data_IF_008325947165
#
_entry.id   IF_008325947165
#
_cell.length_a   1.000
_cell.length_b   1.000
_cell.length_c   1.000
_cell.angle_alpha   90.00
_cell.angle_beta   90.00
_cell.angle_gamma   90.00
#
_symmetry.space_group_name_H-M   'P 1'
#
loop_
_entity.id
_entity.type
_entity.pdbx_description
1 polymer ?
#
# COMPACT_ATOMS: atom_id res chain seq x y z
N UNK A 1 -51.22 17.44 31.20
CA UNK A 1 -51.68 19.08 31.76
C UNK A 1 -50.74 20.04 31.19
N UNK A 2 -50.99 21.13 31.23
CA UNK A 2 -50.29 22.04 30.86
C UNK A 2 -50.18 23.05 32.17
N UNK A 3 -48.64 23.42 32.37
CA UNK A 3 -48.33 24.41 33.39
C UNK A 3 -48.04 25.52 32.17
N UNK A 4 -48.04 26.90 32.64
CA UNK A 4 -47.81 28.20 31.78
C UNK A 4 -47.05 28.92 32.43
N UNK A 5 -46.37 29.75 31.65
CA UNK A 5 -46.28 31.12 30.96
C UNK A 5 -45.34 31.80 32.91
N UNK A 6 -44.26 32.65 33.00
CA UNK A 6 -43.96 33.76 31.74
C UNK A 6 -42.78 34.50 32.92
N UNK A 7 -42.00 35.16 32.04
CA UNK A 7 -41.19 36.71 32.10
C UNK A 7 -40.73 36.69 33.47
N UNK A 8 -39.42 37.51 33.43
CA UNK A 8 -38.99 39.18 33.41
C UNK A 8 -37.03 38.87 33.28
N UNK A 9 -36.96 39.77 32.76
CA UNK A 9 -35.69 40.16 32.29
C UNK A 9 -35.41 41.38 33.79
N UNK A 10 -34.46 41.81 34.64
CA UNK A 10 -34.15 42.64 34.87
C UNK A 10 -32.24 42.96 35.22
N UNK A 11 -31.93 43.82 35.18
CA UNK A 11 -30.53 44.53 35.01
C UNK A 11 -29.67 44.91 36.31
N UNK A 12 -28.84 45.44 36.28
CA UNK A 12 -27.97 45.86 36.75
C UNK A 12 -27.28 45.10 38.31
N UNK A 13 -25.40 44.51 37.83
CA UNK A 13 -24.92 45.68 38.72
C UNK A 13 -23.26 45.84 37.83
N UNK A 14 -22.97 46.76 37.85
CA UNK A 14 -21.55 47.17 37.35
C UNK A 14 -21.38 47.85 38.56
N UNK A 15 -19.84 47.64 38.41
CA UNK A 15 -18.82 48.65 39.77
C UNK A 15 -17.76 49.27 38.41
N UNK A 16 -17.89 50.34 38.88
CA UNK A 16 -16.97 51.66 37.90
C UNK A 16 -15.26 51.63 38.68
N UNK A 17 -14.78 51.76 37.65
CA UNK A 17 -13.19 52.62 38.33
C UNK A 17 -12.13 52.67 37.19
N UNK A 18 -11.83 53.38 36.34
CA UNK A 18 -10.84 53.36 35.17
C UNK A 18 -9.34 53.99 36.08
N UNK A 19 -8.05 53.46 34.80
CA UNK A 19 -8.20 55.37 33.86
C UNK A 19 -7.44 54.52 32.69
N UNK A 20 -7.77 55.00 31.60
CA UNK A 20 -7.47 55.39 30.29
C UNK A 20 -6.25 55.87 30.03
N UNK A 21 -5.43 55.16 29.64
CA UNK A 21 -3.90 55.94 29.09
C UNK A 21 -3.72 55.28 27.57
N UNK A 22 -3.42 56.13 26.61
CA UNK A 22 -3.01 55.96 25.29
C UNK A 22 -1.61 55.54 25.33
N UNK A 23 -1.25 54.55 24.41
CA UNK A 23 0.08 54.57 23.96
C UNK A 23 0.43 53.23 23.13
N UNK A 24 0.54 53.02 21.58
CA UNK A 24 0.52 52.13 21.05
C UNK A 24 2.56 52.25 20.71
N UNK A 25 3.34 51.13 21.15
CA UNK A 25 4.75 51.11 20.09
C UNK A 25 4.49 50.47 18.83
N UNK A 26 4.96 51.99 18.15
CA UNK A 26 5.40 50.67 16.62
C UNK A 26 6.41 50.06 16.83
N UNK A 27 6.36 49.24 16.34
CA UNK A 27 7.80 48.82 15.92
C UNK A 27 9.35 49.01 15.80
N UNK A 28 10.16 48.64 16.40
CA UNK A 28 11.52 48.83 15.44
C UNK A 28 12.41 47.39 16.44
N UNK A 29 13.16 46.96 15.85
CA UNK A 29 14.53 46.54 16.16
C UNK A 29 14.60 45.30 16.51
N UNK A 30 14.67 44.14 15.62
CA UNK A 30 15.83 43.36 14.99
C UNK A 30 17.09 43.64 15.77
N UNK A 31 17.68 42.82 16.64
CA UNK A 31 19.11 42.76 17.19
C UNK A 31 18.88 42.07 18.24
N UNK A 32 20.39 41.12 18.30
CA UNK A 32 21.12 40.48 19.67
C UNK A 32 19.83 39.37 20.34
N UNK A 33 19.82 38.10 19.96
CA UNK A 33 19.51 37.03 20.75
C UNK A 33 20.64 36.19 20.04
N UNK A 34 21.90 36.61 19.86
CA UNK A 34 22.61 35.47 19.35
C UNK A 34 23.45 35.26 20.26
N UNK A 35 23.45 35.66 21.46
CA UNK A 35 24.64 35.29 22.60
C UNK A 35 24.13 34.46 23.78
N UNK A 36 22.97 33.83 23.38
CA UNK A 36 22.62 32.47 24.41
C UNK A 36 23.07 31.36 23.73
N UNK A 37 24.18 31.40 22.44
CA UNK A 37 24.57 30.05 22.22
C UNK A 37 25.56 29.44 22.35
N UNK A 38 26.22 29.96 23.42
CA UNK A 38 27.87 29.60 24.20
C UNK A 38 27.02 28.87 25.70
N UNK A 39 26.45 27.42 25.83
CA UNK A 39 25.99 26.83 26.93
C UNK A 39 26.75 25.09 26.27
N UNK A 40 27.95 24.97 26.84
CA UNK A 40 28.74 23.94 27.04
C UNK A 40 28.02 22.30 26.33
N UNK A 41 28.91 22.44 25.45
CA UNK A 41 29.09 20.87 24.60
C UNK A 41 28.83 19.56 25.33
N UNK A 42 28.20 18.90 24.87
CA UNK A 42 28.24 17.64 25.80
C UNK A 42 27.68 16.49 24.47
N UNK A 43 28.81 15.85 23.90
CA UNK A 43 28.80 15.35 22.43
C UNK A 43 27.84 13.97 22.64
N UNK A 44 27.71 13.30 23.32
CA UNK A 44 27.14 11.60 23.63
C UNK A 44 25.14 11.83 23.42
N UNK A 45 24.07 12.39 23.36
CA UNK A 45 22.57 12.99 23.84
C UNK A 45 22.06 13.46 22.91
N UNK A 46 22.89 14.32 21.48
CA UNK A 46 22.30 14.79 20.60
C UNK A 46 21.82 14.51 19.30
N UNK A 47 22.24 13.25 18.48
CA UNK A 47 21.84 12.99 17.48
C UNK A 47 20.29 12.36 17.57
N UNK A 48 20.36 11.61 18.41
CA UNK A 48 18.74 11.66 18.84
C UNK A 48 17.70 12.57 18.99
N UNK A 49 18.26 13.69 19.52
CA UNK A 49 17.23 14.79 19.88
C UNK A 49 17.17 15.97 18.79
N UNK A 50 18.40 15.76 18.14
CA UNK A 50 18.55 16.62 16.68
C UNK A 50 17.47 16.41 15.62
N UNK A 51 17.32 15.03 15.83
CA UNK A 51 16.24 14.01 14.52
C UNK A 51 15.11 14.13 15.38
N UNK A 52 14.63 14.49 16.33
CA UNK A 52 13.66 14.09 17.28
C UNK A 52 12.62 15.58 17.71
N UNK A 53 12.95 16.43 18.12
CA UNK A 53 12.60 18.01 18.86
C UNK A 53 13.34 18.91 17.26
N UNK A 54 14.65 19.16 17.50
CA UNK A 54 15.36 19.63 16.45
C UNK A 54 14.86 20.14 15.17
N UNK A 55 14.52 18.49 14.43
CA UNK A 55 14.15 19.35 13.11
C UNK A 55 12.72 19.46 12.87
N UNK A 56 11.79 19.86 13.43
CA UNK A 56 10.57 20.67 13.73
C UNK A 56 10.20 22.02 14.21
N UNK A 57 12.03 22.71 14.97
CA UNK A 57 11.94 23.80 15.56
C UNK A 57 12.99 24.46 14.12
N UNK A 58 13.82 24.09 13.26
CA UNK A 58 13.76 24.32 11.43
C UNK A 58 12.68 25.20 10.96
N UNK A 59 13.00 26.71 11.23
CA UNK A 59 11.73 27.62 10.58
C UNK A 59 12.28 27.48 9.05
N UNK A 60 11.56 26.73 8.46
CA UNK A 60 11.82 26.57 6.75
C UNK A 60 11.58 27.80 5.90
N UNK A 61 11.13 28.44 6.40
CA UNK A 61 10.82 29.84 5.49
C UNK A 61 11.97 30.91 5.28
N UNK A 62 12.81 30.75 6.67
CA UNK A 62 14.11 31.65 6.48
C UNK A 62 15.07 30.79 5.83
N UNK A 63 15.07 29.69 5.21
CA UNK A 63 16.03 29.12 4.49
C UNK A 63 16.47 29.09 2.72
N UNK A 64 17.57 28.79 1.91
CA UNK A 64 17.29 28.01 1.00
C UNK A 64 16.38 27.50 0.62
N UNK A 65 15.59 27.23 -0.63
CA UNK A 65 14.63 26.57 -1.05
C UNK A 65 14.94 25.23 -1.02
N UNK A 66 16.57 24.82 -1.33
CA UNK A 66 16.84 23.39 -1.59
C UNK A 66 17.11 22.93 -0.20
N UNK A 67 17.52 23.23 0.99
CA UNK A 67 18.00 23.22 2.02
C UNK A 67 16.22 22.95 2.66
N UNK A 68 15.28 23.92 2.61
CA UNK A 68 13.86 23.60 2.82
C UNK A 68 13.25 22.02 2.42
N UNK A 69 13.62 22.02 0.90
CA UNK A 69 12.93 20.59 0.50
C UNK A 69 13.99 19.82 1.58
N UNK A 70 15.02 19.52 1.39
CA UNK A 70 16.01 18.51 2.37
C UNK A 70 15.55 18.33 3.38
N UNK A 71 15.15 19.31 4.25
CA UNK A 71 14.33 19.18 5.54
C UNK A 71 13.21 18.67 5.60
N UNK A 72 12.30 18.71 4.46
CA UNK A 72 10.82 18.49 4.28
C UNK A 72 10.63 17.27 4.16
N UNK A 73 11.62 16.20 3.24
CA UNK A 73 12.35 15.04 3.19
C UNK A 73 12.63 14.02 4.03
N UNK A 74 13.53 14.19 4.96
CA UNK A 74 14.04 14.03 6.00
C UNK A 74 12.58 14.09 7.03
N UNK A 75 11.66 15.12 7.07
CA UNK A 75 10.64 15.24 8.15
C UNK A 75 9.54 14.09 7.26
N UNK A 76 9.40 13.95 6.61
CA UNK A 76 8.12 12.46 5.63
C UNK A 76 8.99 11.38 6.13
N UNK A 77 10.11 11.08 5.92
CA UNK A 77 10.93 10.01 5.86
C UNK A 77 10.81 9.62 7.27
N UNK A 78 11.14 10.52 8.69
CA UNK A 78 10.80 9.90 9.83
C UNK A 78 9.07 9.37 9.96
N UNK A 79 8.95 10.53 9.47
CA UNK A 79 7.08 10.07 10.07
C UNK A 79 7.11 8.73 9.57
N UNK A 80 7.31 8.58 8.53
CA UNK A 80 6.46 7.38 7.73
C UNK A 80 7.36 6.04 8.48
N UNK A 81 9.05 6.27 8.90
CA UNK A 81 9.20 4.94 9.73
C UNK A 81 8.61 4.65 11.10
N UNK A 82 8.66 6.10 11.72
CA UNK A 82 7.86 6.30 12.90
C UNK A 82 6.64 5.34 13.37
N UNK A 83 5.73 6.00 11.75
CA UNK A 83 4.36 5.62 12.05
C UNK A 83 4.28 3.61 12.00
N UNK A 84 5.34 3.68 10.72
CA UNK A 84 5.00 1.72 10.44
C UNK A 84 5.62 1.17 11.63
N UNK A 85 6.53 1.72 12.49
CA UNK A 85 6.79 0.42 13.37
C UNK A 85 5.72 0.65 14.71
N UNK A 86 5.51 2.51 15.13
CA UNK A 86 4.24 2.59 16.01
C UNK A 86 3.07 1.48 16.00
N UNK A 87 2.49 1.79 14.62
CA UNK A 87 1.40 1.08 14.21
C UNK A 87 1.25 -0.30 14.26
N UNK A 88 2.42 -1.26 14.38
CA UNK A 88 2.89 -2.63 13.98
C UNK A 88 2.50 -3.20 13.04
N UNK A 89 2.83 -2.18 11.65
CA UNK A 89 2.47 -2.38 10.36
C UNK A 89 2.58 -4.12 9.49
N UNK A 90 4.36 -4.45 10.39
CA UNK A 90 4.42 -5.63 10.08
C UNK A 90 3.76 -6.15 10.32
N UNK A 91 3.63 -6.65 11.40
CA UNK A 91 2.55 -7.36 12.00
C UNK A 91 1.08 -7.91 11.12
N UNK A 92 0.33 -6.60 10.50
CA UNK A 92 -0.49 -6.67 9.52
C UNK A 92 -0.10 -6.75 8.22
N UNK A 93 0.86 -6.92 7.49
CA UNK A 93 1.10 -6.93 6.76
C UNK A 93 1.61 -8.74 5.91
N UNK A 94 2.16 -9.65 7.42
CA UNK A 94 2.31 -10.66 7.79
C UNK A 94 0.80 -11.44 7.64
N UNK A 95 -0.16 -10.26 8.29
CA UNK A 95 -1.95 -11.17 8.29
C UNK A 95 -2.03 -10.94 6.66
N UNK A 96 -1.79 -9.96 6.00
CA UNK A 96 -2.20 -9.65 4.72
C UNK A 96 -1.87 -10.19 3.50
N UNK A 97 -0.72 -11.11 3.97
CA UNK A 97 -0.16 -11.91 2.85
C UNK A 97 -0.65 -13.56 3.17
N UNK A 98 -0.99 -14.12 4.40
CA UNK A 98 -1.90 -15.00 4.96
C UNK A 98 -3.24 -14.96 4.45
N UNK A 99 -3.78 -13.91 4.20
CA UNK A 99 -5.31 -13.92 3.94
C UNK A 99 -5.47 -13.70 2.16
N UNK A 100 -3.90 -13.43 1.51
CA UNK A 100 -4.16 -13.46 -0.05
C UNK A 100 -3.67 -15.00 -0.20
N UNK A 101 -2.52 -15.84 0.39
CA UNK A 101 -2.31 -16.89 0.41
C UNK A 101 -3.63 -17.37 0.19
N UNK A 102 -4.72 -17.64 1.21
CA UNK A 102 -5.85 -18.20 1.79
C UNK A 102 -6.77 -18.07 0.45
N UNK A 103 -6.77 -16.95 -0.47
CA UNK A 103 -7.96 -16.32 -1.50
C UNK A 103 -7.23 -17.14 -2.62
N UNK A 104 -6.05 -16.97 -2.69
CA UNK A 104 -5.32 -17.99 -3.69
C UNK A 104 -6.15 -19.15 -4.53
N UNK A 105 -6.53 -20.03 -3.41
CA UNK A 105 -6.80 -21.61 -3.69
C UNK A 105 -8.09 -21.43 -3.84
N UNK A 106 -9.14 -20.63 -3.87
CA UNK A 106 -10.44 -20.57 -4.40
C UNK A 106 -10.24 -19.58 -5.75
N UNK A 107 -9.76 -19.08 -6.19
CA UNK A 107 -9.32 -18.50 -7.35
C UNK A 107 -9.00 -19.04 -8.07
N UNK A 108 -8.05 -19.86 -8.15
CA UNK A 108 -7.74 -21.14 -9.33
C UNK A 108 -8.58 -21.86 -9.28
N UNK A 109 -9.45 -22.01 -8.53
CA UNK A 109 -10.83 -22.84 -9.16
C UNK A 109 -11.59 -22.15 -9.57
N UNK A 110 -12.36 -21.07 -9.10
CA UNK A 110 -13.05 -20.20 -10.36
C UNK A 110 -12.25 -20.21 -11.59
N UNK A 111 -10.89 -19.71 -11.96
CA UNK A 111 -10.54 -19.28 -12.92
C UNK A 111 -10.32 -20.82 -14.09
N UNK A 112 -9.74 -21.68 -13.49
CA UNK A 112 -10.31 -22.94 -14.29
C UNK A 112 -11.60 -23.46 -14.60
N UNK A 113 -12.46 -23.15 -13.05
CA UNK A 113 -14.19 -23.40 -13.84
C UNK A 113 -14.34 -22.82 -14.82
N UNK A 114 -14.37 -21.32 -15.50
CA UNK A 114 -14.23 -20.49 -16.44
C UNK A 114 -13.98 -20.86 -17.33
N UNK A 115 -12.13 -21.15 -17.47
CA UNK A 115 -12.27 -21.64 -18.75
C UNK A 115 -12.31 -22.86 -18.76
N UNK A 116 -12.99 -23.56 -18.35
CA UNK A 116 -13.55 -25.16 -18.72
C UNK A 116 -15.07 -24.97 -19.21
N UNK A 117 -15.81 -23.81 -18.90
CA UNK A 117 -17.09 -23.07 -18.74
C UNK A 117 -16.87 -22.90 -20.62
N UNK A 118 -15.63 -22.12 -20.84
CA UNK A 118 -15.88 -21.49 -22.19
C UNK A 118 -14.78 -22.74 -23.42
N UNK A 119 -15.19 -23.91 -22.87
CA UNK A 119 -14.63 -24.99 -23.42
C UNK A 119 -13.53 -25.12 -24.20
N UNK A 120 -12.21 -24.36 -23.07
CA UNK A 120 -11.26 -24.84 -23.49
C UNK A 120 -10.12 -25.23 -22.76
N UNK A 121 -10.55 -27.35 -22.39
CA UNK A 121 -9.77 -27.59 -21.81
C UNK A 121 -8.57 -27.90 -22.06
N UNK A 122 -7.92 -28.16 -23.56
CA UNK A 122 -7.02 -28.32 -24.32
C UNK A 122 -6.23 -27.17 -23.79
N UNK A 123 -6.72 -25.47 -24.22
CA UNK A 123 -6.20 -24.81 -24.00
C UNK A 123 -5.07 -24.50 -22.61
N UNK A 124 -6.29 -24.63 -21.87
CA UNK A 124 -5.64 -24.30 -20.22
C UNK A 124 -4.56 -25.45 -20.01
N UNK A 125 -3.97 -26.37 -20.34
CA UNK A 125 -2.95 -27.79 -20.13
C UNK A 125 -2.28 -27.28 -20.65
N UNK A 126 -2.39 -26.70 -22.08
CA UNK A 126 -0.96 -26.19 -22.42
C UNK A 126 -0.55 -24.73 -22.41
N UNK A 127 -1.38 -24.16 -21.73
CA UNK A 127 -1.02 -23.00 -20.84
C UNK A 127 -0.35 -23.43 -19.80
N UNK A 128 -0.79 -24.62 -18.79
CA UNK A 128 -0.14 -24.53 -17.83
C UNK A 128 1.36 -25.07 -17.99
N UNK A 129 1.21 -26.16 -19.16
CA UNK A 129 2.56 -26.76 -19.39
C UNK A 129 3.80 -25.17 -20.18
N UNK A 130 3.13 -24.22 -20.08
CA UNK A 130 3.81 -23.18 -20.78
C UNK A 130 4.53 -21.84 -19.76
N UNK A 131 3.42 -22.22 -18.27
CA UNK A 131 3.70 -21.34 -17.37
C UNK A 131 4.62 -22.16 -16.63
N UNK A 132 4.96 -23.30 -16.21
CA UNK A 132 5.33 -24.46 -15.50
C UNK A 132 6.74 -25.41 -16.54
N UNK A 133 7.35 -24.44 -17.45
CA UNK A 133 8.27 -25.55 -18.23
C UNK A 133 9.78 -26.20 -17.63
N UNK A 134 9.41 -25.73 -16.20
CA UNK A 134 10.74 -26.18 -15.79
C UNK A 134 10.18 -27.36 -14.38
N UNK A 135 9.05 -27.32 -14.32
CA UNK A 135 8.09 -28.41 -13.80
C UNK A 135 7.00 -29.08 -14.34
N UNK A 136 7.77 -29.83 -15.39
CA UNK A 136 6.40 -31.03 -15.83
C UNK A 136 5.73 -31.90 -15.15
N UNK A 137 6.66 -32.69 -13.61
CA UNK A 137 5.04 -33.03 -12.97
C UNK A 137 4.35 -32.43 -11.98
N UNK A 138 4.87 -31.22 -11.82
CA UNK A 138 3.92 -29.83 -10.92
C UNK A 138 2.65 -29.38 -11.95
N UNK A 139 2.85 -29.11 -13.35
CA UNK A 139 2.40 -29.21 -14.10
C UNK A 139 1.18 -30.00 -14.55
N UNK A 140 1.56 -31.48 -14.46
CA UNK A 140 0.86 -32.59 -14.57
C UNK A 140 -0.09 -32.42 -12.51
N UNK A 141 0.37 -32.49 -12.10
CA UNK A 141 -0.03 -32.22 -10.63
C UNK A 141 -1.29 -31.29 -10.55
N UNK A 142 -1.22 -30.28 -11.26
CA UNK A 142 -1.75 -28.86 -11.43
C UNK A 142 -3.02 -29.32 -12.00
N UNK A 143 -2.91 -29.89 -12.91
CA UNK A 143 -3.99 -30.47 -14.06
C UNK A 143 -4.94 -31.28 -13.40
N UNK A 144 -4.14 -32.65 -13.05
CA UNK A 144 -5.31 -33.40 -12.73
C UNK A 144 -5.72 -33.07 -11.10
N UNK A 145 -5.30 -32.23 -10.43
CA UNK A 145 -5.68 -31.78 -9.51
C UNK A 145 -6.90 -31.00 -9.96
N UNK A 146 -7.06 -30.16 -10.57
CA UNK A 146 -8.13 -29.13 -11.06
C UNK A 146 -8.95 -29.94 -11.86
N UNK A 147 -8.73 -31.18 -12.62
CA UNK A 147 -9.91 -32.23 -13.14
C UNK A 147 -10.85 -32.65 -12.07
N UNK A 148 -10.05 -33.12 -10.81
CA UNK A 148 -10.70 -33.45 -9.93
C UNK A 148 -11.88 -32.63 -9.46
N UNK A 149 -11.11 -31.44 -9.09
CA UNK A 149 -12.44 -30.20 -8.30
C UNK A 149 -13.31 -30.34 -9.38
N UNK A 150 -13.33 -30.32 -10.74
CA UNK A 150 -14.23 -29.88 -11.56
C UNK A 150 -15.07 -31.25 -11.51
N UNK A 151 -15.11 -32.03 -11.35
CA UNK A 151 -15.79 -33.51 -11.45
C UNK A 151 -16.48 -33.05 -9.96
N UNK A 152 -15.87 -32.44 -8.80
CA UNK A 152 -16.36 -32.58 -7.72
C UNK A 152 -17.72 -31.78 -7.45
N UNK A 153 -17.59 -29.81 -8.70
CA UNK A 153 -18.13 -29.01 -9.30
C UNK A 153 -19.32 -29.59 -9.43
N UNK A 154 -18.81 -30.51 -10.61
CA UNK A 154 -20.11 -30.95 -11.62
C UNK A 154 -21.29 -31.71 -11.03
N UNK A 155 -20.92 -32.66 -9.64
CA UNK A 155 -21.51 -33.16 -9.02
C UNK A 155 -22.88 -32.82 -8.28
N UNK A 156 -22.62 -31.35 -8.34
CA UNK A 156 -23.76 -30.92 -7.84
C UNK A 156 -24.49 -30.01 -6.35
N UNK A 157 -23.45 -31.16 -5.25
CA UNK A 157 -23.71 -30.55 -4.32
C UNK A 157 -22.81 -29.45 -3.43
N UNK A 158 -21.78 -29.64 -3.99
CA UNK A 158 -20.66 -28.72 -2.81
C UNK A 158 -20.05 -27.63 -3.67
N UNK A 159 -20.50 -27.31 -5.12
CA UNK A 159 -20.55 -26.46 -5.67
C UNK A 159 -20.40 -24.12 -5.48
N UNK A 160 -21.61 -24.88 -4.53
CA UNK A 160 -22.36 -23.42 -4.29
C UNK A 160 -21.91 -23.39 -2.87
N UNK A 161 -21.96 -24.15 -2.05
CA UNK A 161 -21.07 -24.09 -0.55
C UNK A 161 -19.60 -23.33 -0.98
N UNK A 162 -18.84 -23.78 -2.03
CA UNK A 162 -17.07 -23.43 -2.80
C UNK A 162 -17.57 -22.25 -3.18
N UNK A 163 -18.47 -21.89 -3.80
CA UNK A 163 -18.84 -20.50 -4.55
C UNK A 163 -19.07 -19.52 -3.07
N UNK A 164 -19.93 -19.53 -2.17
CA UNK A 164 -20.15 -18.85 -1.25
C UNK A 164 -18.51 -18.17 0.08
N UNK A 165 -18.06 -19.40 0.30
CA UNK A 165 -16.85 -19.58 0.89
C UNK A 165 -15.59 -18.72 -0.04
N UNK A 166 -15.00 -18.66 -0.93
CA UNK A 166 -15.10 -17.81 -2.22
C UNK A 166 -14.93 -16.21 -1.54
N UNK A 167 -16.48 -16.28 -2.36
CA UNK A 167 -16.88 -14.75 -2.18
C UNK A 167 -16.91 -14.36 -0.98
N UNK A 168 -16.84 -14.96 0.31
CA UNK A 168 -16.68 -14.52 1.72
C UNK A 168 -15.58 -14.23 2.03
N UNK A 169 -14.45 -15.32 1.36
CA UNK A 169 -12.89 -15.43 2.02
C UNK A 169 -11.96 -14.09 1.28
N UNK A 170 -12.60 -13.58 -0.15
CA UNK A 170 -12.63 -12.47 -0.68
C UNK A 170 -13.20 -11.13 -0.29
N UNK A 171 -14.32 -11.21 0.11
CA UNK A 171 -14.82 -10.28 1.07
C UNK A 171 -13.90 -9.64 2.23
N UNK A 172 -13.52 -10.81 2.56
CA UNK A 172 -13.00 -11.09 4.23
C UNK A 172 -11.18 -10.52 3.96
N UNK A 173 -10.96 -10.69 3.14
CA UNK A 173 -9.61 -10.04 2.59
C UNK A 173 -9.69 -8.68 2.26
N UNK A 174 -10.49 -7.99 1.61
CA UNK A 174 -10.77 -6.82 1.34
C UNK A 174 -10.92 -5.84 2.35
N UNK A 175 -12.08 -6.41 3.25
CA UNK A 175 -11.71 -5.76 5.07
C UNK A 175 -10.46 -5.95 5.82
N UNK A 176 -9.85 -7.12 5.37
CA UNK A 176 -8.52 -6.50 6.25
C UNK A 176 -7.23 -5.72 5.95
N UNK A 177 -7.87 -5.58 4.36
CA UNK A 177 -6.87 -4.50 3.44
C UNK A 177 -7.80 -3.01 3.72
N UNK A 178 -8.66 -3.02 3.36
CA UNK A 178 -9.34 -1.85 4.19
C UNK A 178 -8.81 -1.17 5.91
N UNK A 179 -8.94 -2.04 6.60
CA UNK A 179 -8.49 -1.87 8.01
C UNK A 179 -6.68 -1.94 8.13
N UNK A 180 -5.83 -1.97 7.39
CA UNK A 180 -4.79 -1.36 7.68
C UNK A 180 -4.59 -0.52 6.96
N UNK A 181 -4.88 -0.36 6.06
CA UNK A 181 -5.41 0.75 5.02
C UNK A 181 -5.70 2.56 6.48
N UNK A 182 -7.01 1.70 6.53
CA UNK A 182 -7.43 2.86 7.94
C UNK A 182 -6.27 3.16 8.87
N UNK A 183 -5.39 2.25 9.21
CA UNK A 183 -4.85 2.37 10.40
C UNK A 183 -3.52 2.90 9.92
N UNK A 184 -3.07 2.98 8.76
CA UNK A 184 -1.84 4.10 8.74
C UNK A 184 -2.59 5.72 8.65
N UNK A 185 -3.68 5.65 8.51
CA UNK A 185 -4.23 7.39 8.47
C UNK A 185 -4.76 7.19 10.13
N UNK A 186 -4.23 6.99 10.87
CA UNK A 186 -5.13 6.39 12.31
C UNK A 186 -6.43 6.35 13.05
N UNK A 187 -7.50 5.64 11.78
CA UNK A 187 -8.59 5.77 12.03
C UNK A 187 -8.97 4.54 12.98
N UNK A 188 -9.16 4.27 13.94
CA UNK A 188 -9.44 3.76 14.94
C UNK A 188 -11.21 3.03 14.78
N UNK A 189 -11.82 3.57 13.82
CA UNK A 189 -13.69 3.41 14.24
C UNK A 189 -13.98 3.69 12.98
N UNK A 190 -14.33 2.29 12.51
CA UNK A 190 -14.81 2.49 10.83
C UNK A 190 -16.35 3.56 10.50
N UNK A 191 -16.09 4.24 9.98
CA UNK A 191 -16.73 5.44 9.77
C UNK A 191 -17.65 4.98 9.05
N UNK A 192 -18.09 4.49 8.44
CA UNK A 192 -18.58 4.35 6.96
C UNK A 192 -19.79 2.94 6.91
N UNK A 193 -21.68 3.32 6.87
CA UNK A 193 -22.05 2.86 6.29
C UNK A 193 -22.18 1.55 5.37
N UNK A 194 -22.45 0.54 5.56
CA UNK A 194 -21.99 -0.43 4.19
C UNK A 194 -22.18 -0.53 2.89
N UNK A 195 -23.12 0.59 2.83
CA UNK A 195 -23.51 0.75 1.51
C UNK A 195 -22.29 1.98 0.80
N UNK A 196 -21.86 2.47 1.90
CA UNK A 196 -20.60 3.49 1.30
C UNK A 196 -19.81 2.97 1.07
N UNK A 197 -20.04 1.42 1.44
CA UNK A 197 -18.46 0.62 1.13
C UNK A 197 -18.51 -0.09 -0.12
N UNK A 198 -19.90 -0.07 -1.27
CA UNK A 198 -20.02 -1.12 -2.43
C UNK A 198 -18.96 -0.39 -3.39
N UNK A 199 -19.06 0.87 -3.96
CA UNK A 199 -18.37 1.53 -4.73
C UNK A 199 -16.65 1.07 -4.18
N UNK A 200 -15.73 0.99 -3.19
CA UNK A 200 -14.82 0.73 -2.65
C UNK A 200 -14.65 -0.93 -3.12
N UNK A 201 -15.24 -1.57 -2.75
CA UNK A 201 -15.01 -3.44 -3.47
C UNK A 201 -15.33 -3.27 -5.05
N UNK A 202 -16.04 -2.64 -5.44
CA UNK A 202 -16.12 -2.87 -7.00
C UNK A 202 -14.42 -2.06 -7.16
N UNK A 203 -13.99 -1.39 -6.71
CA UNK A 203 -12.97 -0.26 -7.28
C UNK A 203 -11.65 -1.45 -7.04
N UNK A 204 -11.97 -2.34 -5.78
CA UNK A 204 -10.73 -3.54 -5.86
C UNK A 204 -10.96 -4.96 -6.53
N UNK A 205 -12.24 -4.48 -6.80
CA UNK A 205 -12.65 -6.17 -7.76
C UNK A 205 -11.80 -5.61 -9.16
N UNK A 206 -11.69 -4.52 -10.08
CA UNK A 206 -11.66 -3.49 -10.87
C UNK A 206 -9.90 -3.69 -10.70
N UNK A 207 -9.39 -3.77 -9.93
CA UNK A 207 -8.16 -3.51 -9.68
C UNK A 207 -7.06 -5.15 -8.98
N UNK A 208 -7.98 -6.20 -8.98
CA UNK A 208 -7.26 -7.68 -9.19
C UNK A 208 -6.77 -8.20 -10.43
N UNK A 209 -7.75 -7.60 -11.73
CA UNK A 209 -6.73 -8.07 -12.88
C UNK A 209 -5.75 -7.21 -13.65
N UNK A 210 -5.64 -5.97 -12.59
CA UNK A 210 -4.60 -5.17 -13.00
C UNK A 210 -3.47 -5.44 -12.10
N UNK A 211 -3.45 -5.93 -10.60
CA UNK A 211 -2.35 -6.98 -10.17
C UNK A 211 -1.86 -7.99 -10.77
N UNK A 212 -2.23 -9.27 -11.08
CA UNK A 212 -2.73 -9.75 -11.90
C UNK A 212 -1.98 -9.51 -13.30
N UNK A 213 -1.97 -8.60 -14.18
CA UNK A 213 -1.53 -7.91 -14.99
C UNK A 213 0.14 -7.55 -14.73
N UNK A 214 0.05 -6.79 -13.30
CA UNK A 214 1.58 -6.75 -13.33
C UNK A 214 2.47 -7.82 -12.70
N UNK A 215 1.96 -9.22 -12.21
CA UNK A 215 3.01 -10.35 -11.88
C UNK A 215 2.85 -10.97 -13.05
N UNK A 216 1.84 -11.24 -13.88
CA UNK A 216 1.80 -11.70 -15.04
C UNK A 216 3.17 -11.46 -16.13
N UNK A 217 3.00 -9.74 -16.56
CA UNK A 217 3.79 -9.12 -17.15
C UNK A 217 5.17 -9.36 -17.12
N UNK A 218 5.66 -9.47 -15.37
CA UNK A 218 6.76 -9.59 -15.26
C UNK A 218 7.18 -11.11 -15.75
N UNK A 219 6.54 -11.78 -15.51
CA UNK A 219 7.48 -13.63 -15.76
C UNK A 219 6.82 -13.40 -17.10
N UNK A 220 6.43 -12.81 -18.01
CA UNK A 220 6.08 -13.30 -19.41
C UNK A 220 7.62 -12.43 -20.49
N UNK A 221 7.66 -10.93 -19.79
CA UNK A 221 9.21 -10.32 -19.90
C UNK A 221 10.60 -10.93 -19.44
N UNK A 222 10.32 -11.43 -18.43
CA UNK A 222 11.40 -12.25 -17.68
C UNK A 222 11.51 -13.53 -18.64
N UNK A 223 10.62 -14.11 -18.66
CA UNK A 223 10.97 -15.48 -19.88
C UNK A 223 10.78 -15.36 -21.18
N UNK A 224 11.11 -13.98 -21.87
CA UNK A 224 10.78 -14.06 -23.32
C UNK A 224 9.74 -14.79 -23.96
N UNK A 225 8.35 -14.40 -23.21
CA UNK A 225 7.22 -14.84 -24.16
C UNK A 225 6.96 -13.86 -25.13
N UNK A 226 7.52 -13.18 -26.19
CA UNK A 226 7.20 -12.62 -27.00
C UNK A 226 7.45 -13.73 -28.38
N UNK A 227 8.66 -14.59 -28.03
CA UNK A 227 9.30 -15.66 -28.54
C UNK A 227 8.42 -16.50 -29.02
N UNK A 228 7.38 -16.55 -28.22
CA UNK A 228 6.22 -17.53 -28.20
C UNK A 228 5.18 -17.36 -29.17
N UNK A 229 5.13 -16.34 -29.83
CA UNK A 229 4.30 -15.82 -30.68
C UNK A 229 4.97 -15.87 -32.09
N UNK A 230 6.12 -15.80 -32.30
CA UNK A 230 6.66 -16.22 -33.73
C UNK A 230 7.59 -14.98 -34.38
N UNK A 231 7.38 -13.69 -33.49
CA UNK A 231 7.79 -12.73 -33.64
C UNK A 231 9.35 -12.53 -33.94
N UNK A 232 10.14 -12.72 -34.59
CA UNK A 232 11.98 -12.57 -34.82
C UNK A 232 11.90 -11.04 -34.58
N UNK A 233 11.74 -10.90 -33.64
CA UNK A 233 11.70 -9.29 -33.11
C UNK A 233 13.25 -8.95 -32.78
N UNK A 234 14.55 -10.16 -32.52
CA UNK A 234 15.83 -9.84 -32.24
C UNK A 234 16.68 -8.56 -31.97
N UNK A 235 16.53 -7.76 -32.94
CA UNK A 235 16.96 -6.18 -33.50
C UNK A 235 15.92 -5.31 -32.75
N UNK A 236 15.00 -5.87 -32.87
CA UNK A 236 13.81 -4.31 -31.45
C UNK A 236 13.82 -5.07 -29.96
N UNK A 237 14.29 -5.88 -29.38
CA UNK A 237 14.33 -6.86 -28.39
C UNK A 237 14.21 -5.76 -26.89
N UNK A 238 15.63 -4.81 -27.19
CA UNK A 238 16.02 -3.84 -26.42
C UNK A 238 14.47 -3.35 -26.06
N UNK A 239 13.94 -2.46 -27.11
CA UNK A 239 13.23 -1.49 -27.20
C UNK A 239 11.71 -2.06 -26.90
N UNK A 240 11.35 -3.37 -26.70
CA UNK A 240 10.42 -4.03 -26.56
C UNK A 240 10.41 -4.12 -25.39
N UNK A 241 11.09 -4.64 -24.76
CA UNK A 241 11.33 -5.17 -23.30
C UNK A 241 11.41 -3.90 -22.46
N UNK A 242 12.31 -3.12 -22.30
CA UNK A 242 12.33 -1.45 -22.43
C UNK A 242 11.17 -0.75 -22.31
N UNK A 243 10.13 -0.65 -23.06
CA UNK A 243 8.72 -0.01 -23.54
C UNK A 243 7.94 -1.21 -22.46
N UNK A 244 8.28 -2.27 -22.38
CA UNK A 244 7.42 -3.15 -21.58
C UNK A 244 7.27 -2.76 -20.17
N UNK A 245 8.55 -2.75 -19.72
CA UNK A 245 8.79 -2.10 -18.17
C UNK A 245 8.64 -1.20 -18.14
N UNK A 246 8.64 0.13 -18.96
CA UNK A 246 7.97 1.47 -18.98
C UNK A 246 6.17 1.10 -18.55
N UNK A 247 5.46 0.48 -19.32
CA UNK A 247 3.96 0.23 -19.43
C UNK A 247 3.68 -0.34 -18.02
N UNK A 248 4.76 -1.54 -17.26
CA UNK A 248 4.24 -1.68 -16.24
C UNK A 248 4.91 -1.31 -15.04
N UNK A 249 5.74 -0.14 -15.39
CA UNK A 249 5.87 0.76 -14.31
C UNK A 249 4.58 1.44 -14.43
N UNK A 250 3.61 2.44 -15.52
CA UNK A 250 2.91 3.28 -15.56
C UNK A 250 1.71 2.51 -14.63
N UNK A 251 0.91 1.35 -15.08
CA UNK A 251 -0.28 0.46 -14.25
C UNK A 251 0.49 -0.03 -12.48
N UNK A 252 1.62 -0.18 -12.94
CA UNK A 252 1.83 -0.31 -10.95
C UNK A 252 1.62 1.34 -10.85
N UNK A 253 1.64 1.85 -10.44
CA UNK A 253 1.73 3.53 -10.42
C UNK A 253 0.60 4.01 -10.26
N UNK A 254 -0.22 3.77 -11.53
CA UNK A 254 -2.09 3.53 -11.49
C UNK A 254 -2.84 3.24 -10.63
N UNK A 255 -2.16 1.45 -10.19
CA UNK A 255 -2.89 0.79 -9.64
C UNK A 255 -2.38 1.65 -7.90
N UNK A 256 -1.52 1.30 -7.38
CA UNK A 256 -0.78 1.71 -6.27
C UNK A 256 -1.36 3.25 -5.48
N UNK A 257 -1.65 3.74 -6.72
CA UNK A 257 -2.43 5.69 -6.40
C UNK A 257 -3.95 5.36 -6.60
N UNK A 258 -4.56 4.70 -6.82
CA UNK A 258 -5.61 4.00 -6.49
C UNK A 258 -6.07 3.68 -5.45
N UNK A 259 -5.27 2.68 -4.86
CA UNK A 259 -5.03 2.06 -3.44
C UNK A 259 -5.35 2.82 -2.54
N UNK A 260 -4.13 3.65 -2.43
CA UNK A 260 -3.49 4.83 -1.52
C UNK A 260 -4.41 6.04 -1.16
N UNK A 261 -5.35 5.92 -2.70
CA UNK A 261 -6.34 7.56 -2.62
C UNK A 261 -7.74 6.85 -2.28
N UNK A 262 -8.24 5.23 -2.93
CA UNK A 262 -9.92 5.60 -2.28
C UNK A 262 -10.32 4.32 -0.92
N UNK A 263 -8.78 3.34 -1.30
CA UNK A 263 -9.06 2.39 0.09
C UNK A 263 -9.41 3.04 1.47
N UNK A 264 -8.44 4.17 1.55
CA UNK A 264 -8.41 4.79 3.08
C UNK A 264 -10.01 5.42 3.56
N UNK A 265 -10.47 5.16 4.48
CA UNK A 265 -11.50 5.92 4.65
C UNK A 265 -11.43 7.40 5.27
N UNK A 266 -11.01 8.18 4.72
CA UNK A 266 -10.41 9.52 4.43
C UNK A 266 -10.11 10.25 3.35
N UNK A 267 -10.26 11.79 3.31
CA UNK A 267 -10.16 12.36 2.07
C UNK A 267 -8.48 12.12 1.52
N UNK A 268 -8.23 11.72 1.00
CA UNK A 268 -6.59 11.41 0.67
C UNK A 268 -6.76 12.72 -0.43
N UNK A 269 -5.64 13.57 -0.66
CA UNK A 269 -5.06 14.24 -2.17
C UNK A 269 -4.45 13.18 -3.17
N UNK A 270 -5.14 12.85 -4.28
CA UNK A 270 -4.87 12.30 -5.56
C UNK A 270 -2.86 12.72 -5.46
N UNK A 271 -2.57 14.26 -5.85
CA UNK A 271 -1.19 14.62 -5.59
C UNK A 271 -0.50 13.84 -4.87
N UNK A 272 -0.64 13.19 -3.50
CA UNK A 272 0.16 13.29 -2.50
C UNK A 272 0.50 11.57 -3.20
N UNK A 273 -0.56 10.70 -3.09
CA UNK A 273 -0.61 9.71 -3.21
C UNK A 273 -0.30 9.36 -4.94
N UNK A 274 0.09 9.89 -5.93
CA UNK A 274 0.36 9.43 -6.93
C UNK A 274 2.01 9.86 -7.05
N UNK A 275 2.48 10.76 -5.92
CA UNK A 275 4.00 10.90 -5.46
C UNK A 275 4.21 9.47 -4.57
N UNK A 276 3.86 9.79 -3.88
CA UNK A 276 4.07 8.31 -3.38
C UNK A 276 4.34 6.90 -4.21
N UNK A 277 3.14 6.64 -4.66
CA UNK A 277 2.94 5.36 -6.06
C UNK A 277 4.28 5.73 -6.67
N UNK A 278 4.47 6.83 -7.23
CA UNK A 278 5.97 6.86 -8.20
C UNK A 278 7.07 6.32 -7.62
N UNK A 279 7.05 6.60 -6.05
CA UNK A 279 8.50 5.94 -5.54
C UNK A 279 8.71 4.46 -5.45
N UNK A 280 7.39 4.33 -4.60
CA UNK A 280 7.07 2.84 -4.58
C UNK A 280 6.87 1.70 -5.37
N UNK A 281 6.26 2.48 -6.66
CA UNK A 281 6.49 1.59 -7.82
C UNK A 281 7.80 1.08 -8.45
N UNK A 282 8.49 2.18 -8.33
CA UNK A 282 10.01 2.17 -8.68
C UNK A 282 10.67 0.44 -7.77
N UNK A 283 10.08 0.83 -6.30
CA UNK A 283 10.73 -0.25 -5.84
C UNK A 283 10.03 -1.72 -5.77
N UNK A 284 8.83 -1.69 -5.83
CA UNK A 284 7.64 -3.02 -6.59
C UNK A 284 8.11 -3.68 -7.48
N UNK A 285 8.51 -2.56 -8.79
CA UNK A 285 8.96 -3.74 -9.91
C UNK A 285 10.81 -3.83 -9.80
N UNK A 286 11.45 -2.79 -9.00
CA UNK A 286 12.90 -3.88 -8.80
C UNK A 286 12.82 -4.92 -7.79
N UNK A 287 12.33 -4.63 -6.93
CA UNK A 287 11.53 -6.05 -6.12
C UNK A 287 11.15 -7.15 -6.87
N UNK A 288 10.24 -7.25 -8.08
CA UNK A 288 9.29 -8.14 -8.49
C UNK A 288 10.49 -8.51 -9.64
N UNK A 289 11.70 -8.13 -9.85
CA UNK A 289 12.83 -8.34 -10.88
C UNK A 289 13.71 -9.04 -10.27
N UNK A 290 13.93 -8.85 -8.60
CA UNK A 290 14.37 -9.66 -7.65
C UNK A 290 13.92 -10.90 -7.59
N UNK A 291 12.82 -10.90 -7.05
CA UNK A 291 12.11 -12.28 -6.97
C UNK A 291 12.16 -13.49 -8.01
N UNK A 292 12.27 -12.96 -9.03
CA UNK A 292 11.68 -13.60 -10.15
C UNK A 292 12.78 -14.13 -10.58
N UNK A 293 14.31 -13.95 -10.44
CA UNK A 293 15.88 -13.91 -11.00
C UNK A 293 16.29 -15.05 -9.67
N UNK A 294 15.82 -15.36 -8.24
CA UNK A 294 15.81 -15.92 -6.94
C UNK A 294 14.78 -17.20 -7.72
N UNK A 295 13.70 -17.22 -8.25
CA UNK A 295 12.75 -18.18 -8.25
C UNK A 295 13.50 -18.87 -9.23
N UNK A 296 13.87 -18.40 -10.22
CA UNK A 296 14.73 -18.98 -11.50
C UNK A 296 16.27 -19.95 -10.68
N UNK A 297 16.88 -18.85 -10.07
CA UNK A 297 18.26 -19.39 -9.47
C UNK A 297 17.79 -20.97 -8.64
N UNK A 298 16.70 -20.56 -7.46
CA UNK A 298 16.20 -21.58 -6.59
C UNK A 298 15.50 -22.94 -7.62
N UNK A 299 15.01 -22.52 -8.55
CA UNK A 299 14.45 -23.81 -9.33
C UNK A 299 15.20 -24.30 -10.32
N UNK A 300 17.00 -23.72 -10.23
CA UNK A 300 17.77 -24.94 -11.46
C UNK A 300 18.54 -25.49 -9.31
N UNK A 301 18.43 -25.42 -8.78
CA UNK A 301 18.85 -26.19 -7.11
C UNK A 301 17.91 -27.44 -7.07
N UNK A 302 18.70 -28.53 -7.44
CA UNK A 302 17.90 -30.01 -7.61
C UNK A 302 16.43 -29.87 -7.41
N UNK A 303 15.94 -30.57 -8.35
CA UNK A 303 14.08 -30.43 -8.36
C UNK A 303 13.12 -30.67 -7.59
N UNK A 304 13.56 -31.21 -6.25
CA UNK A 304 13.59 -31.78 -5.18
C UNK A 304 13.21 -30.39 -4.03
N UNK A 305 14.32 -30.35 -3.84
CA UNK A 305 14.72 -28.66 -2.81
C UNK A 305 13.95 -27.08 -3.86
N UNK A 306 13.85 -27.38 -4.89
CA UNK A 306 12.99 -26.58 -5.82
C UNK A 306 11.63 -26.12 -5.20
N UNK A 307 11.41 -27.26 -5.37
CA UNK A 307 9.62 -27.07 -5.31
C UNK A 307 9.03 -26.90 -3.36
N UNK A 308 9.99 -27.42 -2.67
CA UNK A 308 9.43 -27.30 -1.35
C UNK A 308 9.80 -25.70 -0.82
N UNK A 309 11.21 -25.65 -1.56
CA UNK A 309 11.38 -23.70 -1.36
C UNK A 309 10.06 -23.12 -1.96
N UNK A 310 9.99 -23.29 -2.74
CA UNK A 310 8.75 -22.29 -3.66
C UNK A 310 7.67 -21.64 -2.95
N UNK A 311 7.23 -22.52 -2.19
CA UNK A 311 6.15 -21.76 -1.46
C UNK A 311 6.62 -20.86 -0.04
N UNK A 312 7.16 -20.88 0.85
CA UNK A 312 7.69 -19.91 1.43
C UNK A 312 8.82 -18.98 0.62
N UNK A 313 9.00 -18.84 -0.17
CA UNK A 313 9.62 -17.99 -0.92
C UNK A 313 9.01 -16.78 -1.62
N UNK A 314 7.66 -17.87 -1.67
CA UNK A 314 6.32 -17.14 -2.17
C UNK A 314 5.71 -16.61 -1.33
N UNK A 315 5.41 -16.71 0.17
CA UNK A 315 5.38 -16.13 1.00
C UNK A 315 6.12 -15.29 1.32
N UNK A 316 7.44 -14.92 2.02
CA UNK A 316 8.13 -14.25 1.84
C UNK A 316 8.24 -12.87 0.73
N UNK A 317 7.97 -13.32 -0.55
CA UNK A 317 7.36 -11.91 -1.39
C UNK A 317 6.51 -11.14 -1.15
N UNK A 318 5.52 -12.40 -1.30
CA UNK A 318 4.06 -11.77 -0.62
C UNK A 318 4.13 -10.89 0.23
N UNK A 319 4.49 -10.82 1.31
CA UNK A 319 5.01 -10.64 2.56
C UNK A 319 5.46 -9.15 2.10
N UNK A 320 6.61 -9.07 1.55
CA UNK A 320 7.34 -7.87 1.62
C UNK A 320 6.58 -6.87 0.25
N UNK A 321 6.51 -7.63 -0.44
CA UNK A 321 4.78 -6.53 -1.66
C UNK A 321 3.87 -6.06 -0.33
N UNK A 322 3.42 -6.38 -0.08
CA UNK A 322 2.26 -5.71 1.33
C UNK A 322 2.95 -4.54 1.81
N UNK A 323 4.63 -5.12 2.41
CA UNK A 323 5.14 -4.17 3.26
C UNK A 323 5.51 -2.79 2.21
N UNK A 324 5.72 -3.17 0.93
CA UNK A 324 6.02 -1.81 0.00
C UNK A 324 5.28 -1.38 0.04
N UNK A 325 3.97 -1.83 -0.42
CA UNK A 325 2.68 -0.90 -0.85
C UNK A 325 2.15 -0.44 0.77
N UNK A 326 2.17 -0.93 2.35
CA UNK A 326 2.15 -0.10 3.09
C UNK A 326 3.24 1.03 3.03
N UNK A 327 4.25 0.98 3.23
CA UNK A 327 5.18 1.80 3.27
C UNK A 327 4.48 3.10 2.08
N UNK A 328 4.38 2.94 1.27
CA UNK A 328 3.73 3.57 -0.07
C UNK A 328 2.48 4.10 0.97
N UNK A 329 1.72 3.86 1.31
CA UNK A 329 0.63 4.44 1.77
C UNK A 329 0.79 5.66 2.62
N UNK A 330 1.77 5.03 3.70
CA UNK A 330 2.52 5.76 5.29
C UNK A 330 3.03 7.01 4.23
N UNK A 331 4.04 6.88 3.01
CA UNK A 331 4.46 7.94 2.30
C UNK A 331 3.30 8.91 1.68
N UNK A 332 2.26 8.50 1.59
CA UNK A 332 1.55 9.45 0.89
C UNK A 332 0.40 10.21 2.03
N UNK A 333 0.61 9.64 3.55
CA UNK A 333 -0.14 10.57 4.15
C UNK A 333 0.91 11.58 5.15
N UNK A 334 2.70 11.19 4.91
CA UNK A 334 3.31 11.77 5.30
C UNK A 334 3.41 12.64 4.74
N UNK A 335 3.20 12.75 3.02
CA UNK A 335 3.25 13.98 2.05
C UNK A 335 1.94 15.00 2.26
N UNK A 336 0.87 14.47 3.17
CA UNK A 336 -0.07 15.19 2.96
C UNK A 336 0.08 15.54 4.21
N UNK A 337 0.95 15.55 5.60
CA UNK A 337 0.19 16.15 6.39
C UNK A 337 1.66 16.44 7.43
N UNK A 338 2.89 16.43 6.48
CA UNK A 338 4.07 16.96 7.00
C UNK A 338 4.22 18.41 7.26
N UNK A 339 2.92 19.26 6.80
CA UNK A 339 3.19 20.50 7.23
C UNK A 339 2.34 20.99 8.37
N UNK A 340 0.89 19.84 8.83
CA UNK A 340 0.14 20.26 10.04
C UNK A 340 1.09 19.15 11.00
N UNK A 341 1.97 18.51 10.73
CA UNK A 341 2.41 17.70 12.05
C UNK A 341 3.27 18.39 13.21
N UNK A 342 2.21 18.56 15.00
CA UNK A 342 2.77 18.77 15.41
C UNK A 342 3.08 17.83 16.60
N UNK A 343 4.60 17.86 16.89
CA UNK A 343 4.85 16.63 17.66
C UNK A 343 4.04 16.39 18.85
N UNK A 344 2.83 17.28 19.16
CA UNK A 344 2.26 17.65 20.70
C UNK A 344 1.00 16.12 20.34
N UNK A 345 0.65 16.39 19.18
CA UNK A 345 -0.48 15.60 19.59
C UNK A 345 -0.67 14.56 18.88
N UNK A 346 0.05 13.74 18.79
CA UNK A 346 0.38 12.50 18.35
C UNK A 346 1.13 11.57 19.50
N UNK A 347 1.75 11.81 20.14
CA UNK A 347 2.37 11.63 21.17
C UNK A 347 1.38 11.28 22.78
N UNK A 348 0.35 11.84 22.75
CA UNK A 348 -1.05 11.45 23.75
C UNK A 348 -1.80 10.53 23.28
#
# INVERSE_FOLDING_TARGET
MRGTWSQSLDRRTVPPDAPRHWGSPRFKSRRIDIILMKRKFRPGKKITDLFTEGLWKIDTASCSKGYARLVRLVRIIRITIGSFFRNKMGFQCVALSYFSLMALVPLFGLVFAVAMGLGLPDNISAIIYKIFPASPEFAKLVIEKAGVILDSVKAGGTGIVSAFLFVWGVVWMMFQVERVFNNVWGISRIPRKIYKRFGYYILMLILIPLIIIIFGAGIAFYTNLPNLFGLDVSDLRFIIVFLGYIVLYGITVITLASMYTFIPATKVYFKNAIKAASIDAIVFVIFQYIYLELQVMVTRLNNIYGIIAALPFFLIWMNMSWQIIIYGAELTYGFQNVEKYNSHEWDS
#
